data_IF_494215621869
#
_entry.id   IF_494215621869
#
_cell.length_a   1.000
_cell.length_b   1.000
_cell.length_c   1.000
_cell.angle_alpha   90.00
_cell.angle_beta   90.00
_cell.angle_gamma   90.00
#
_symmetry.space_group_name_H-M   'P 1'
#
loop_
_entity.id
_entity.type
_entity.pdbx_description
1 polymer ?
#
# COMPACT_ATOMS: atom_id res chain seq x y z
N UNK A 1 -54.33 1.34 -22.59
CA UNK A 1 -52.92 1.28 -22.76
C UNK A 1 -51.98 1.54 -23.66
N UNK A 2 -51.57 2.76 -22.85
CA UNK A 2 -50.64 3.60 -24.00
C UNK A 2 -49.29 3.00 -24.64
N UNK A 3 -49.10 3.22 -25.60
CA UNK A 3 -47.73 2.66 -26.93
C UNK A 3 -46.51 3.40 -26.87
N UNK A 4 -45.58 3.22 -26.78
CA UNK A 4 -44.71 4.37 -27.37
C UNK A 4 -44.26 4.04 -28.97
N UNK A 5 -44.00 5.20 -29.47
CA UNK A 5 -43.74 5.74 -30.84
C UNK A 5 -42.43 6.58 -30.91
N UNK A 6 -42.34 6.19 -32.23
CA UNK A 6 -40.71 7.03 -32.40
C UNK A 6 -41.65 8.31 -33.65
N UNK A 7 -41.75 10.10 -33.11
CA UNK A 7 -41.59 10.51 -34.20
C UNK A 7 -40.16 11.71 -33.91
N UNK A 8 -40.00 12.33 -35.26
CA UNK A 8 -39.04 13.07 -35.27
C UNK A 8 -37.50 12.79 -34.44
N UNK A 9 -37.48 11.50 -34.41
CA UNK A 9 -36.27 10.77 -33.95
C UNK A 9 -36.54 10.99 -32.15
N UNK A 10 -37.40 11.23 -31.56
CA UNK A 10 -38.03 11.04 -30.18
C UNK A 10 -38.47 10.13 -29.60
N UNK A 11 -38.41 9.06 -28.56
CA UNK A 11 -39.11 8.15 -28.48
C UNK A 11 -40.24 9.03 -27.11
N UNK A 12 -41.51 8.93 -28.15
CA UNK A 12 -42.97 9.54 -27.03
C UNK A 12 -43.59 8.35 -26.39
N UNK A 13 -44.53 8.46 -25.31
CA UNK A 13 -45.50 8.00 -24.69
C UNK A 13 -46.77 8.68 -25.47
N UNK A 14 -47.46 7.78 -26.26
CA UNK A 14 -48.66 8.15 -26.52
C UNK A 14 -49.79 7.48 -25.66
N UNK A 15 -51.14 8.74 -25.07
CA UNK A 15 -52.23 7.76 -24.36
C UNK A 15 -53.13 7.59 -24.80
N UNK A 16 -54.10 6.67 -24.11
CA UNK A 16 -55.52 6.26 -25.09
C UNK A 16 -56.12 7.55 -25.60
N UNK A 17 -55.84 8.95 -25.50
CA UNK A 17 -56.45 10.12 -25.90
C UNK A 17 -55.94 10.75 -27.12
N UNK A 18 -54.89 10.17 -27.26
CA UNK A 18 -53.83 10.22 -28.69
C UNK A 18 -52.97 11.63 -27.98
N UNK A 19 -53.06 12.16 -27.04
CA UNK A 19 -51.76 12.73 -26.22
C UNK A 19 -50.79 12.19 -26.72
N UNK A 20 -49.68 12.97 -26.64
CA UNK A 20 -47.71 12.59 -26.41
C UNK A 20 -46.98 13.06 -25.29
N UNK A 21 -46.32 12.27 -24.95
CA UNK A 21 -45.48 13.42 -24.52
C UNK A 21 -43.71 13.06 -24.96
N UNK A 22 -42.99 13.82 -24.51
CA UNK A 22 -41.77 13.36 -24.84
C UNK A 22 -40.89 12.96 -23.62
N UNK A 23 -40.58 11.20 -24.15
CA UNK A 23 -39.85 10.82 -22.46
C UNK A 23 -38.11 10.80 -23.07
N UNK A 24 -38.01 11.83 -22.44
CA UNK A 24 -36.46 12.50 -22.44
C UNK A 24 -35.83 12.34 -21.32
N UNK A 25 -36.87 12.56 -20.28
CA UNK A 25 -36.68 12.64 -18.85
C UNK A 25 -35.70 11.09 -18.44
N UNK A 26 -36.63 9.93 -18.86
CA UNK A 26 -35.53 8.50 -18.17
C UNK A 26 -34.42 8.41 -18.66
N UNK A 27 -33.96 8.69 -19.77
CA UNK A 27 -32.85 8.31 -20.19
C UNK A 27 -31.55 9.13 -20.30
N UNK A 28 -31.90 10.37 -19.60
CA UNK A 28 -30.80 11.20 -19.20
C UNK A 28 -30.67 11.19 -17.65
N UNK A 29 -31.82 10.62 -16.63
CA UNK A 29 -31.58 10.19 -15.48
C UNK A 29 -30.60 8.98 -15.29
N UNK A 30 -31.13 8.09 -16.29
CA UNK A 30 -30.12 7.00 -15.93
C UNK A 30 -28.33 7.35 -16.54
N UNK A 31 -28.31 7.68 -17.73
CA UNK A 31 -27.02 8.55 -17.85
C UNK A 31 -26.63 9.08 -16.42
N UNK A 32 -27.02 10.13 -15.85
CA UNK A 32 -26.34 10.90 -15.28
C UNK A 32 -26.28 10.42 -13.56
N UNK A 33 -27.45 9.06 -13.63
CA UNK A 33 -26.86 8.10 -12.33
C UNK A 33 -25.82 7.13 -12.46
N UNK A 34 -25.50 6.80 -13.98
CA UNK A 34 -24.45 5.68 -14.33
C UNK A 34 -23.04 7.05 -13.97
N UNK A 35 -22.92 8.19 -14.71
CA UNK A 35 -21.62 8.44 -13.87
C UNK A 35 -21.27 9.02 -12.70
N UNK A 36 -22.26 9.81 -11.49
CA UNK A 36 -22.44 9.91 -10.59
C UNK A 36 -21.40 8.63 -9.78
N UNK A 37 -22.41 7.57 -10.48
CA UNK A 37 -21.53 5.68 -9.49
C UNK A 37 -20.23 5.83 -9.67
N UNK A 38 -19.81 6.03 -11.34
CA UNK A 38 -18.23 5.85 -11.48
C UNK A 38 -17.48 6.97 -10.96
N UNK A 39 -18.19 7.93 -11.24
CA UNK A 39 -17.68 9.05 -10.41
C UNK A 39 -16.90 8.97 -8.28
N UNK A 40 -17.93 8.68 -8.06
CA UNK A 40 -18.22 8.10 -6.50
C UNK A 40 -17.03 6.50 -6.07
N UNK A 41 -16.94 5.54 -7.00
CA UNK A 41 -16.40 4.77 -7.17
C UNK A 41 -14.51 4.59 -7.51
N UNK A 42 -14.67 6.36 -8.25
CA UNK A 42 -13.03 6.62 -8.65
C UNK A 42 -12.72 7.12 -7.52
N UNK A 43 -13.33 8.11 -6.87
CA UNK A 43 -13.20 8.84 -5.37
C UNK A 43 -12.70 7.81 -4.50
N UNK A 44 -13.13 6.98 -4.25
CA UNK A 44 -13.48 6.35 -3.14
C UNK A 44 -12.21 5.60 -3.24
N UNK A 45 -11.52 4.48 -4.60
CA UNK A 45 -10.62 4.11 -4.79
C UNK A 45 -9.01 5.49 -4.58
N UNK A 46 -9.44 6.46 -4.61
CA UNK A 46 -8.26 7.38 -4.24
C UNK A 46 -8.10 7.74 -3.28
N UNK A 47 -9.20 7.47 -1.78
CA UNK A 47 -9.39 7.75 -0.71
C UNK A 47 -8.75 6.57 0.30
N UNK A 48 -9.05 5.45 -0.45
CA UNK A 48 -8.34 4.15 -0.03
C UNK A 48 -7.13 3.88 -0.44
N UNK A 49 -6.64 4.79 -1.89
CA UNK A 49 -5.12 4.31 -1.97
C UNK A 49 -4.23 5.47 -1.03
N UNK A 50 -4.79 6.79 -0.80
CA UNK A 50 -4.05 7.97 -0.03
C UNK A 50 -4.12 7.28 1.64
N UNK A 51 -5.11 6.67 1.91
CA UNK A 51 -5.24 5.67 3.20
C UNK A 51 -4.03 4.91 3.28
N UNK A 52 -4.26 4.08 2.39
CA UNK A 52 -2.97 2.43 2.31
C UNK A 52 -1.44 3.39 2.53
N UNK A 53 -1.28 4.38 1.86
CA UNK A 53 -0.16 4.99 1.58
C UNK A 53 0.30 5.52 3.09
N UNK A 54 -0.59 6.24 3.18
CA UNK A 54 -0.36 6.27 5.09
C UNK A 54 -0.03 5.91 5.89
N UNK A 55 -0.97 4.32 6.05
CA UNK A 55 -0.45 3.26 6.51
C UNK A 55 1.02 2.60 6.40
N UNK A 56 1.16 2.98 5.26
CA UNK A 56 2.33 1.92 4.72
C UNK A 56 3.64 2.84 5.33
N UNK A 57 3.46 4.36 4.92
CA UNK A 57 4.48 5.48 5.71
C UNK A 57 4.63 5.02 7.41
N UNK A 58 3.41 4.90 7.74
CA UNK A 58 3.34 4.87 9.60
C UNK A 58 3.90 3.13 10.09
N UNK A 59 4.25 2.36 9.13
CA UNK A 59 4.49 1.13 9.31
C UNK A 59 6.20 1.45 9.14
N UNK A 60 7.05 2.04 10.07
CA UNK A 60 8.42 1.98 10.70
C UNK A 60 9.06 0.45 10.56
N UNK A 61 10.02 0.18 10.26
CA UNK A 61 10.32 -1.32 10.45
C UNK A 61 10.66 -1.65 11.69
N UNK A 62 10.83 -2.43 12.43
CA UNK A 62 11.33 -2.87 13.86
C UNK A 62 12.43 -2.05 13.91
N UNK A 63 13.25 -2.04 12.98
CA UNK A 63 15.12 -1.53 13.26
C UNK A 63 14.88 0.01 13.36
N UNK A 64 13.98 0.82 12.45
CA UNK A 64 13.78 2.13 12.97
C UNK A 64 12.60 2.28 13.76
N UNK A 65 12.27 1.49 14.59
CA UNK A 65 11.48 1.75 15.74
C UNK A 65 12.76 0.98 16.72
N UNK A 66 13.32 0.93 16.86
CA UNK A 66 14.47 0.55 18.17
C UNK A 66 15.19 1.86 17.92
N UNK A 67 15.76 1.93 16.38
CA UNK A 67 16.77 3.34 16.51
C UNK A 67 15.79 4.82 16.88
N UNK A 68 14.99 4.76 16.98
CA UNK A 68 13.79 5.55 17.76
C UNK A 68 13.57 5.56 19.04
N UNK A 69 13.92 4.73 19.94
CA UNK A 69 13.82 4.46 21.23
C UNK A 69 14.45 5.24 21.79
N UNK A 70 14.22 5.65 23.18
CA UNK A 70 15.45 6.21 24.17
C UNK A 70 16.09 5.20 24.91
N UNK A 71 15.98 3.51 24.61
CA UNK A 71 16.81 2.81 25.43
C UNK A 71 17.56 1.95 24.30
N UNK A 72 17.71 2.75 22.99
CA UNK A 72 18.50 1.87 21.87
C UNK A 72 20.18 1.17 22.21
N UNK A 73 20.07 0.19 22.19
CA UNK A 73 21.46 -0.50 22.38
C UNK A 73 21.65 -1.37 21.52
N UNK A 74 22.95 -1.66 21.02
CA UNK A 74 24.01 -2.50 19.99
C UNK A 74 24.72 -3.60 20.52
N UNK A 75 24.69 -4.56 20.04
CA UNK A 75 26.13 -5.58 20.50
C UNK A 75 26.62 -6.27 19.29
N UNK A 76 27.83 -6.63 19.17
CA UNK A 76 28.05 -6.90 18.01
C UNK A 76 28.83 -8.34 19.01
N UNK A 77 28.81 -9.47 17.69
CA UNK A 77 29.78 -10.30 17.85
C UNK A 77 30.74 -10.47 16.97
N UNK A 78 31.99 -11.13 17.00
CA UNK A 78 32.90 -11.29 16.13
C UNK A 78 33.28 -12.36 15.92
N UNK A 79 33.96 -12.89 14.87
CA UNK A 79 34.45 -14.18 14.24
C UNK A 79 36.00 -13.94 14.25
N UNK A 80 36.55 -15.11 15.22
CA UNK A 80 38.27 -14.34 15.30
C UNK A 80 39.03 -13.70 16.06
N UNK A 81 37.63 -13.61 17.22
CA UNK A 81 37.90 -12.87 18.09
C UNK A 81 39.66 -12.62 19.15
N UNK A 82 39.83 -11.18 19.15
CA UNK A 82 41.51 -10.37 19.55
C UNK A 82 42.27 -11.08 18.45
N UNK A 83 42.24 -11.58 17.46
CA UNK A 83 43.11 -11.63 16.30
C UNK A 83 43.06 -10.92 15.24
N UNK A 84 44.32 -10.65 14.44
CA UNK A 84 44.33 -9.85 13.27
C UNK A 84 43.37 -9.90 12.34
N UNK A 85 42.54 -11.35 11.81
CA UNK A 85 41.66 -11.76 11.53
C UNK A 85 40.22 -11.63 11.84
N UNK A 86 39.72 -10.69 13.22
CA UNK A 86 38.48 -10.14 13.65
C UNK A 86 37.66 -9.78 12.82
N UNK A 87 36.57 -10.21 12.56
CA UNK A 87 35.85 -9.13 11.59
C UNK A 87 33.85 -9.82 12.52
N UNK A 88 33.17 -8.61 12.42
CA UNK A 88 32.13 -8.48 13.09
C UNK A 88 31.06 -9.98 12.26
N UNK A 89 30.63 -10.71 13.34
CA UNK A 89 29.66 -11.93 12.89
C UNK A 89 28.17 -11.34 12.77
N UNK A 90 27.81 -10.46 14.15
CA UNK A 90 26.47 -10.28 13.58
C UNK A 90 26.53 -8.73 14.89
N UNK A 91 25.68 -8.34 14.16
CA UNK A 91 24.81 -6.92 15.15
C UNK A 91 23.72 -7.39 15.13
N UNK A 92 23.31 -6.82 16.76
CA UNK A 92 22.16 -7.13 17.25
C UNK A 92 21.61 -5.83 17.69
N UNK A 93 20.58 -5.16 17.26
CA UNK A 93 19.93 -3.85 17.88
C UNK A 93 18.38 -4.54 18.53
N UNK A 94 18.45 -3.34 19.92
CA UNK A 94 17.60 -4.15 21.15
C UNK A 94 16.69 -2.73 21.56
N UNK A 95 15.80 -3.02 21.82
CA UNK A 95 15.36 -2.22 22.80
C UNK A 95 14.42 -2.63 23.55
N UNK A 96 14.72 -2.59 24.84
CA UNK A 96 13.68 -3.09 26.10
C UNK A 96 12.86 -2.48 26.30
N UNK A 97 12.47 -0.89 26.70
CA UNK A 97 10.90 -0.30 25.74
C UNK A 97 9.70 -0.76 25.21
N UNK A 98 10.36 -1.34 24.36
CA UNK A 98 9.50 -2.00 23.04
C UNK A 98 9.55 -3.31 22.84
N UNK A 99 10.14 -4.15 23.49
CA UNK A 99 10.61 -5.42 23.63
C UNK A 99 10.71 -5.76 22.15
N UNK A 100 11.40 -5.39 21.72
CA UNK A 100 12.28 -5.80 19.82
C UNK A 100 13.63 -5.84 19.87
N UNK A 101 13.76 -6.66 18.82
CA UNK A 101 15.29 -6.71 18.68
C UNK A 101 15.35 -7.28 17.14
N UNK A 102 16.51 -6.81 16.64
CA UNK A 102 16.34 -6.87 14.97
C UNK A 102 17.83 -7.34 14.99
N UNK A 103 18.42 -8.17 14.01
CA UNK A 103 19.88 -8.86 14.03
C UNK A 103 20.16 -9.22 12.55
N UNK A 104 21.22 -8.02 12.25
CA UNK A 104 22.54 -8.44 11.05
C UNK A 104 23.23 -9.69 11.10
N UNK A 105 23.37 -10.55 10.17
CA UNK A 105 24.07 -11.73 10.28
C UNK A 105 25.40 -11.39 8.98
N UNK A 106 26.80 -11.47 9.24
CA UNK A 106 27.15 -10.73 8.42
C UNK A 106 27.86 -12.33 7.46
N UNK A 107 27.73 -12.40 6.06
CA UNK A 107 28.69 -13.63 5.98
C UNK A 107 29.69 -13.17 4.96
N UNK A 108 30.73 -14.11 4.99
CA UNK A 108 32.30 -13.57 4.54
C UNK A 108 32.54 -14.89 3.79
N UNK A 109 33.77 -14.55 2.69
CA UNK A 109 34.40 -15.10 1.60
C UNK A 109 35.80 -15.12 1.80
N UNK A 110 37.13 -15.83 1.42
CA UNK A 110 38.20 -15.60 1.45
C UNK A 110 38.95 -16.45 2.54
N UNK A 111 40.24 -15.96 2.33
CA UNK A 111 41.10 -16.25 3.65
C UNK A 111 41.83 -15.23 5.12
N UNK A 112 42.36 -15.93 5.50
CA UNK A 112 42.60 -15.02 6.66
C UNK A 112 43.76 -14.34 6.10
N UNK A 113 44.16 -12.70 6.08
CA UNK A 113 43.97 -11.66 6.01
C UNK A 113 43.91 -10.96 5.20
N UNK A 114 42.62 -11.66 4.07
CA UNK A 114 41.65 -11.38 2.57
C UNK A 114 40.60 -11.70 2.62
N UNK A 115 39.61 -11.28 3.80
CA UNK A 115 38.16 -11.81 3.98
C UNK A 115 37.36 -10.42 2.86
N UNK A 116 36.59 -10.50 2.61
CA UNK A 116 34.93 -10.30 1.60
C UNK A 116 33.93 -10.47 2.13
N UNK A 117 33.15 -9.42 2.40
CA UNK A 117 31.83 -9.64 2.53
C UNK A 117 30.84 -10.50 1.25
N UNK A 118 30.13 -11.15 1.72
CA UNK A 118 29.48 -11.51 0.32
C UNK A 118 27.61 -11.53 0.87
N UNK A 119 27.40 -11.00 2.33
CA UNK A 119 26.23 -11.39 2.20
C UNK A 119 25.57 -10.45 3.11
N UNK A 120 24.71 -9.69 3.60
CA UNK A 120 24.50 -8.91 5.03
C UNK A 120 23.04 -9.67 5.04
N UNK A 121 22.00 -10.55 6.13
CA UNK A 121 20.97 -10.89 6.22
C UNK A 121 20.28 -10.16 7.65
N UNK A 122 19.07 -9.77 7.18
CA UNK A 122 18.17 -9.40 8.42
C UNK A 122 17.13 -10.05 9.07
N UNK A 123 17.08 -10.53 10.51
CA UNK A 123 15.98 -10.82 10.94
C UNK A 123 15.31 -10.86 12.51
#
# INVERSE_FOLDING_TARGET
MGQFIIQDGRKLYQFDDNSTCEVTAILNLDNGLTTKLVDVQQQLLQDIKAELETLNAGQSSKLQRIQAGDDYAVTYTYLDPGTADERVQTITYTSVSLSLSVTDTYSYAGSAGNYRLTGIQRA
#
